data_IF_414365249479
#
_entry.id   IF_414365249479
#
_cell.length_a   1.000
_cell.length_b   1.000
_cell.length_c   1.000
_cell.angle_alpha   90.00
_cell.angle_beta   90.00
_cell.angle_gamma   90.00
#
_symmetry.space_group_name_H-M   'P 1'
#
loop_
_entity.id
_entity.type
_entity.pdbx_description
1 polymer ?
#
# COMPACT_ATOMS: atom_id res chain seq x y z
N UNK A 1 5.77 25.02 3.01
CA UNK A 1 6.22 23.68 3.28
C UNK A 1 6.08 23.04 4.67
N UNK A 2 5.28 21.63 4.54
CA UNK A 2 5.53 20.91 5.77
C UNK A 2 6.66 20.25 6.18
N UNK A 3 7.13 21.40 7.34
CA UNK A 3 8.46 20.22 8.10
C UNK A 3 7.90 19.34 8.94
N UNK A 4 6.36 18.54 8.71
CA UNK A 4 5.68 17.42 9.68
C UNK A 4 6.37 16.33 9.11
N UNK A 5 6.21 16.29 7.88
CA UNK A 5 6.36 15.05 7.13
C UNK A 5 7.47 14.08 7.30
N UNK A 6 7.72 13.01 7.83
CA UNK A 6 8.98 11.88 7.66
C UNK A 6 9.17 11.38 6.57
N UNK A 7 9.79 10.39 6.07
CA UNK A 7 9.65 9.49 5.63
C UNK A 7 10.69 8.39 5.77
N UNK A 8 10.05 7.39 5.45
CA UNK A 8 11.10 5.77 6.37
C UNK A 8 10.47 4.92 4.96
N UNK A 9 11.96 4.60 5.02
CA UNK A 9 12.23 3.87 3.44
C UNK A 9 12.51 2.72 3.90
N UNK A 10 12.02 0.95 3.35
CA UNK A 10 12.60 -0.13 4.22
C UNK A 10 12.52 -0.87 2.71
N UNK A 11 13.50 -1.77 2.28
CA UNK A 11 13.76 -3.20 1.16
C UNK A 11 13.16 -4.24 1.63
N UNK A 12 12.16 -4.43 0.93
CA UNK A 12 11.47 -5.94 0.71
C UNK A 12 11.75 -6.80 -0.15
N UNK A 13 12.56 -7.63 0.59
CA UNK A 13 12.67 -9.21 -0.74
C UNK A 13 11.47 -9.38 -1.24
N UNK A 14 10.38 -9.56 -1.99
CA UNK A 14 9.19 -9.66 -2.71
C UNK A 14 9.69 -11.00 -3.44
N UNK A 15 10.61 -12.19 -3.29
CA UNK A 15 11.18 -12.81 -4.31
C UNK A 15 10.04 -14.08 -3.91
N UNK A 16 9.34 -14.64 -2.75
CA UNK A 16 8.37 -15.75 -2.75
C UNK A 16 7.01 -14.61 -2.41
N UNK A 17 6.45 -13.78 -2.30
CA UNK A 17 5.28 -13.16 -3.20
C UNK A 17 5.08 -13.06 -4.55
N UNK A 18 6.67 -12.93 -5.11
CA UNK A 18 6.67 -12.79 -6.49
C UNK A 18 5.98 -14.45 -7.40
N UNK A 19 6.39 -15.19 -6.94
CA UNK A 19 6.26 -16.81 -7.48
C UNK A 19 4.76 -17.22 -6.81
N UNK A 20 4.25 -16.73 -5.57
CA UNK A 20 2.91 -17.14 -5.43
C UNK A 20 2.10 -16.20 -6.09
N UNK A 21 2.09 -15.40 -6.31
CA UNK A 21 1.40 -14.08 -7.28
C UNK A 21 1.35 -14.95 -8.75
N UNK A 22 2.89 -15.15 -9.31
CA UNK A 22 2.61 -16.34 -10.93
C UNK A 22 1.89 -17.40 -10.25
N UNK A 23 2.20 -18.36 -9.38
CA UNK A 23 1.49 -19.39 -9.54
C UNK A 23 -0.33 -19.10 -9.15
N UNK A 24 -0.57 -18.22 -8.62
CA UNK A 24 -2.01 -17.73 -8.48
C UNK A 24 -2.23 -17.42 -9.57
N UNK A 25 -1.63 -16.30 -10.14
CA UNK A 25 -2.23 -15.98 -11.95
C UNK A 25 -2.58 -17.14 -12.75
N UNK A 26 -1.08 -18.24 -13.16
CA UNK A 26 -1.59 -19.16 -14.03
C UNK A 26 -2.59 -20.28 -13.67
N UNK A 27 -3.17 -20.16 -12.48
CA UNK A 27 -4.46 -20.99 -11.88
C UNK A 27 -5.39 -20.11 -11.80
N UNK A 28 -5.76 -19.33 -12.05
CA UNK A 28 -6.58 -18.12 -11.87
C UNK A 28 -7.93 -18.55 -12.99
N UNK A 29 -9.28 -18.51 -12.57
CA UNK A 29 -10.42 -18.69 -13.14
C UNK A 29 -10.64 -18.08 -14.09
N UNK A 30 -11.73 -17.83 -14.79
CA UNK A 30 -12.00 -17.44 -15.93
C UNK A 30 -13.33 -16.35 -15.25
N UNK A 31 -12.61 -15.44 -15.43
CA UNK A 31 -13.15 -14.13 -15.40
C UNK A 31 -12.77 -13.20 -14.06
N UNK A 32 -11.93 -13.76 -13.38
CA UNK A 32 -10.70 -12.93 -11.98
C UNK A 32 -9.86 -12.28 -13.05
N UNK A 33 -9.94 -11.29 -12.55
CA UNK A 33 -8.28 -9.98 -12.88
C UNK A 33 -6.89 -10.83 -12.60
N UNK A 34 -6.44 -10.49 -13.36
CA UNK A 34 -4.65 -10.37 -13.23
C UNK A 34 -4.34 -9.92 -11.81
N UNK A 35 -3.62 -10.65 -10.79
CA UNK A 35 -2.95 -10.03 -9.66
C UNK A 35 -1.96 -9.52 -9.78
N UNK A 36 -2.16 -8.16 -9.09
CA UNK A 36 -0.69 -7.30 -9.26
C UNK A 36 0.08 -7.23 -7.59
N UNK A 37 0.89 -6.44 -7.20
CA UNK A 37 1.52 -6.86 -6.02
C UNK A 37 0.44 -5.79 -4.73
N UNK A 38 -0.64 -5.26 -5.89
CA UNK A 38 -1.53 -4.04 -4.97
C UNK A 38 -2.32 -4.73 -3.99
N UNK A 39 -2.95 -6.21 -4.49
CA UNK A 39 -4.11 -6.36 -3.34
C UNK A 39 -2.94 -7.47 -2.14
N UNK A 40 -2.18 -7.94 -2.61
CA UNK A 40 -1.29 -8.30 -1.29
C UNK A 40 -0.89 -7.24 -0.63
N UNK A 41 -0.81 -6.00 -1.08
CA UNK A 41 -0.27 -4.59 -0.08
C UNK A 41 -1.38 -4.49 0.60
N UNK A 42 -2.43 -4.70 0.21
CA UNK A 42 -3.63 -3.66 1.25
C UNK A 42 -3.62 -5.17 1.85
N UNK A 43 -3.75 -6.25 1.72
CA UNK A 43 -4.40 -7.48 2.79
C UNK A 43 -3.01 -7.16 3.65
N UNK A 44 -1.86 -7.20 3.45
CA UNK A 44 -0.64 -6.65 4.82
C UNK A 44 -0.91 -5.28 5.23
N UNK A 45 -1.20 -4.33 4.85
CA UNK A 45 -1.77 -2.95 5.22
C UNK A 45 -3.12 -3.70 6.16
N UNK A 46 -4.17 -4.36 5.81
CA UNK A 46 -5.26 -4.40 6.74
C UNK A 46 -4.59 -5.47 7.99
N UNK A 47 -3.81 -6.13 7.66
CA UNK A 47 -3.34 -6.98 9.10
C UNK A 47 -2.75 -6.43 9.83
N UNK A 48 -1.83 -5.62 9.26
CA UNK A 48 -0.61 -4.54 10.12
C UNK A 48 -1.30 -3.41 10.73
N UNK A 49 -2.11 -3.18 10.22
CA UNK A 49 -3.24 -1.85 10.87
C UNK A 49 -3.78 -2.76 12.16
N UNK A 50 -4.40 -3.71 12.39
CA UNK A 50 -4.88 -4.04 13.20
C UNK A 50 -3.90 -4.19 14.43
N UNK A 51 -2.40 -3.79 14.61
CA UNK A 51 -1.36 -4.08 15.66
C UNK A 51 -1.31 -2.87 15.82
N UNK A 52 -1.38 -1.48 14.75
CA UNK A 52 -1.10 -0.24 14.45
C UNK A 52 -2.11 0.51 14.59
N UNK A 53 -3.13 0.79 15.15
CA UNK A 53 -4.09 1.37 14.54
C UNK A 53 -4.08 2.98 14.40
N UNK A 54 -2.99 3.33 15.42
CA UNK A 54 -2.52 5.09 14.61
C UNK A 54 -2.00 5.03 13.12
N UNK A 55 -1.98 4.12 12.34
CA UNK A 55 -1.69 4.20 11.35
C UNK A 55 -2.84 4.32 10.16
N UNK A 56 -3.86 4.07 10.78
CA UNK A 56 -5.44 4.26 9.91
C UNK A 56 -6.30 5.26 10.35
N UNK A 57 -5.23 6.65 10.40
CA UNK A 57 -5.78 7.66 10.77
C UNK A 57 -6.18 8.98 10.03
N UNK A 58 -6.85 9.95 10.59
CA UNK A 58 -6.20 11.52 9.59
C UNK A 58 -6.37 12.16 11.00
N UNK A 59 -5.65 13.62 10.82
CA UNK A 59 -5.09 14.48 11.53
C UNK A 59 -6.31 16.03 10.95
N UNK A 60 -7.30 16.41 11.51
CA UNK A 60 -7.76 17.60 12.05
C UNK A 60 -7.27 18.86 11.95
N UNK A 61 -6.54 19.44 11.18
CA UNK A 61 -5.47 20.75 11.67
C UNK A 61 -6.07 21.82 12.56
N UNK A 62 -7.37 22.16 11.99
CA UNK A 62 -8.25 23.04 12.68
C UNK A 62 -8.62 22.91 14.00
N UNK A 63 -8.90 21.60 14.41
CA UNK A 63 -9.14 21.42 15.85
C UNK A 63 -8.12 20.86 16.51
N UNK A 64 -7.01 20.39 15.78
CA UNK A 64 -5.92 19.44 16.29
C UNK A 64 -6.53 18.16 17.18
N UNK A 65 -7.20 17.45 16.61
CA UNK A 65 -7.93 16.45 16.62
C UNK A 65 -7.77 15.11 15.41
N UNK A 66 -6.88 13.89 16.21
CA UNK A 66 -6.13 12.82 15.21
C UNK A 66 -7.82 11.70 15.53
N UNK A 67 -8.84 11.43 14.61
CA UNK A 67 -9.60 10.46 14.39
C UNK A 67 -9.25 8.95 13.81
N UNK A 68 -8.87 7.83 15.08
CA UNK A 68 -8.40 6.27 14.42
C UNK A 68 -9.84 6.02 13.82
N UNK A 69 -9.35 5.25 13.39
CA UNK A 69 -10.64 3.95 12.20
C UNK A 69 -10.82 2.97 12.37
N UNK A 70 -11.86 1.83 12.52
CA UNK A 70 -11.64 0.93 12.74
C UNK A 70 -11.67 -0.30 11.46
N UNK A 71 -12.51 0.64 10.16
CA UNK A 71 -12.67 0.48 8.75
C UNK A 71 -11.60 1.18 8.07
N UNK A 72 -10.88 0.26 7.60
CA UNK A 72 -9.94 0.34 6.63
C UNK A 72 -10.39 0.73 5.07
N UNK A 73 -10.10 2.46 4.92
CA UNK A 73 -10.73 2.78 3.52
C UNK A 73 -9.00 3.02 2.80
N UNK A 74 -8.46 1.97 1.86
CA UNK A 74 -7.80 2.51 1.04
C UNK A 74 -7.75 3.10 -0.28
N UNK A 75 -7.00 4.06 -0.18
CA UNK A 75 -6.64 4.96 -1.36
C UNK A 75 -6.08 4.61 -2.47
N UNK A 76 -5.64 4.85 -3.72
CA UNK A 76 -5.28 4.26 -4.25
C UNK A 76 -4.93 5.73 -5.39
N UNK A 77 -4.05 5.50 -5.29
CA UNK A 77 -2.99 6.84 -6.12
C UNK A 77 -3.22 6.72 -7.43
N UNK A 78 -3.91 7.18 -8.04
CA UNK A 78 -4.20 6.72 -9.62
C UNK A 78 -4.10 8.15 -10.78
N UNK A 79 -3.29 7.72 -11.78
CA UNK A 79 -3.07 8.99 -13.23
C UNK A 79 -4.17 8.80 -13.47
N UNK A 80 -4.35 10.18 -14.08
CA UNK A 80 -5.99 10.35 -14.95
C UNK A 80 -5.29 11.38 -16.06
N UNK A 81 -5.78 11.40 -17.35
CA UNK A 81 -5.82 12.46 -18.32
C UNK A 81 -5.80 13.91 -17.51
N UNK A 82 -6.83 14.16 -16.62
CA UNK A 82 -7.17 15.31 -15.85
C UNK A 82 -6.03 15.83 -14.54
N UNK A 83 -4.99 14.97 -14.45
CA UNK A 83 -4.40 14.73 -13.11
C UNK A 83 -4.00 13.51 -12.33
N UNK A 84 -3.63 13.46 -11.05
CA UNK A 84 -3.49 12.41 -10.24
C UNK A 84 -4.99 12.51 -9.50
N UNK A 85 -5.91 11.42 -8.93
CA UNK A 85 -6.73 11.67 -8.29
C UNK A 85 -6.76 10.12 -7.04
N UNK A 86 -7.09 10.09 -6.17
CA UNK A 86 -7.30 9.01 -5.51
C UNK A 86 -8.78 8.02 -5.07
N UNK A 87 -8.96 7.35 -5.72
CA UNK A 87 -10.17 6.45 -5.78
C UNK A 87 -10.06 5.88 -4.32
N UNK A 88 -10.57 5.14 -3.73
CA UNK A 88 -11.03 4.64 -2.38
C UNK A 88 -11.56 3.33 -2.20
N UNK A 89 -10.86 1.75 -2.17
CA UNK A 89 -11.22 0.96 -1.84
C UNK A 89 -11.89 0.76 -0.58
N UNK A 90 -13.46 0.78 -0.26
CA UNK A 90 -13.77 0.64 1.40
C UNK A 90 -13.52 -0.52 1.70
N UNK A 91 -13.76 -0.50 2.91
CA UNK A 91 -14.03 -1.37 3.88
C UNK A 91 -13.23 -3.01 3.50
N UNK A 92 -11.55 -2.28 3.04
CA UNK A 92 -10.67 -3.63 2.45
C UNK A 92 -10.63 -4.80 3.89
N UNK A 93 -10.85 -4.38 4.68
CA UNK A 93 -10.37 -5.41 6.22
C UNK A 93 -11.59 -6.65 5.50
N UNK A 94 -12.93 -6.37 5.05
CA UNK A 94 -13.42 -6.97 5.05
C UNK A 94 -13.34 -8.18 3.42
N UNK A 95 -12.47 -7.64 2.39
CA UNK A 95 -11.92 -7.90 1.41
C UNK A 95 -11.48 -9.26 1.48
N UNK A 96 -11.76 -9.99 0.37
CA UNK A 96 -10.81 -11.29 0.48
C UNK A 96 -9.33 -10.58 -0.91
N UNK A 97 -8.69 -11.52 -1.30
CA UNK A 97 -7.61 -10.56 -2.13
C UNK A 97 -7.80 -10.85 -3.27
N UNK A 98 -8.94 -11.74 -4.24
CA UNK A 98 -9.19 -11.40 -5.22
C UNK A 98 -10.30 -10.11 -5.39
N UNK A 99 -11.14 -10.02 -4.02
CA UNK A 99 -12.18 -8.48 -4.26
C UNK A 99 -11.19 -7.48 -4.00
N UNK A 100 -10.10 -7.57 -3.91
CA UNK A 100 -9.44 -6.42 -3.41
C UNK A 100 -8.69 -6.13 -4.93
N UNK A 101 -8.61 -7.47 -6.02
CA UNK A 101 -8.01 -7.34 -7.01
C UNK A 101 -9.07 -6.38 -7.97
N UNK A 102 -9.94 -6.91 -8.12
CA UNK A 102 -11.46 -6.73 -8.64
C UNK A 102 -11.56 -5.03 -8.61
N UNK A 103 -11.88 -4.67 -7.06
CA UNK A 103 -11.78 -3.45 -6.33
C UNK A 103 -11.26 -2.08 -6.80
N UNK A 104 -9.71 -2.38 -6.43
CA UNK A 104 -8.71 -1.55 -7.20
C UNK A 104 -8.83 -1.34 -8.75
N UNK A 105 -9.05 -2.61 -9.64
CA UNK A 105 -9.51 -2.37 -11.13
C UNK A 105 -10.65 -1.69 -11.70
N UNK A 106 -11.67 -1.69 -10.65
CA UNK A 106 -13.35 -0.60 -10.96
C UNK A 106 -12.52 0.55 -10.36
N UNK A 107 -12.09 1.07 -9.15
CA UNK A 107 -12.23 2.20 -8.66
C UNK A 107 -11.15 3.06 -9.85
N UNK A 108 -9.96 2.42 -10.25
CA UNK A 108 -8.64 3.12 -10.49
C UNK A 108 -9.58 3.05 -12.53
N UNK A 109 -10.07 1.98 -12.78
CA UNK A 109 -10.84 2.03 -14.23
C UNK A 109 -11.88 3.77 -14.11
N UNK A 110 -13.20 3.53 -13.12
CA UNK A 110 -13.82 4.79 -12.81
C UNK A 110 -13.62 6.20 -12.53
N UNK A 111 -12.11 6.13 -12.20
CA UNK A 111 -11.38 7.23 -11.95
C UNK A 111 -10.44 7.84 -13.42
N UNK A 112 -10.17 6.74 -14.19
CA UNK A 112 -9.55 7.22 -15.42
C UNK A 112 -10.27 8.08 -16.29
N UNK A 113 -11.74 7.17 -16.71
CA UNK A 113 -12.76 7.39 -17.59
C UNK A 113 -13.51 8.60 -17.24
N UNK A 114 -13.48 9.29 -15.80
CA UNK A 114 -14.45 9.93 -15.40
C UNK A 114 -15.36 9.71 -15.41
N UNK A 115 -16.19 8.49 -14.43
CA UNK A 115 -17.03 7.98 -14.00
C UNK A 115 -17.47 7.31 -12.60
N UNK A 116 -15.87 8.03 -11.43
CA UNK A 116 -15.74 7.40 -10.36
C UNK A 116 -17.32 8.90 -9.95
N UNK A 117 -17.98 8.14 -9.01
CA UNK A 117 -18.81 8.96 -7.83
C UNK A 117 -17.76 9.74 -6.83
N UNK A 118 -18.47 11.07 -6.60
CA UNK A 118 -17.68 11.74 -5.44
C UNK A 118 -17.41 10.71 -4.03
N UNK A 119 -18.33 10.60 -4.02
CA UNK A 119 -17.86 9.41 -2.55
C UNK A 119 -16.85 7.94 -2.73
N UNK A 120 -16.56 7.95 -3.95
CA UNK A 120 -15.50 7.22 -3.87
C UNK A 120 -13.86 8.03 -4.05
N UNK A 121 -13.98 9.04 -4.36
CA UNK A 121 -12.90 9.90 -4.37
C UNK A 121 -12.23 10.53 -2.83
N UNK A 122 -13.23 10.20 -1.99
CA UNK A 122 -13.16 10.70 -0.73
C UNK A 122 -13.45 9.84 0.53
N UNK A 123 -12.17 10.28 1.84
CA UNK A 123 -12.70 9.72 3.14
C UNK A 123 -11.69 8.08 2.74
N UNK A 124 -10.94 8.04 2.40
CA UNK A 124 -9.65 7.07 2.42
C UNK A 124 -9.29 7.11 4.05
N UNK A 125 -8.09 6.29 4.60
CA UNK A 125 -7.74 6.54 5.75
C UNK A 125 -6.37 6.12 5.88
N UNK A 126 -6.17 5.14 4.60
CA UNK A 126 -4.87 5.58 4.30
C UNK A 126 -4.52 5.25 3.12
N UNK A 127 -3.56 5.70 2.01
CA UNK A 127 -3.43 5.99 0.83
C UNK A 127 -2.17 4.85 0.29
N UNK A 128 -2.08 3.86 -0.97
CA UNK A 128 -1.21 3.50 -1.55
C UNK A 128 -0.93 4.40 -2.67
N UNK A 129 0.78 4.35 -3.19
CA UNK A 129 1.02 5.56 -4.52
C UNK A 129 1.74 4.41 -4.81
N UNK A 130 1.67 4.02 -6.47
CA UNK A 130 2.70 2.99 -7.02
C UNK A 130 2.45 3.59 -8.33
N UNK A 131 3.50 3.51 -9.14
CA UNK A 131 4.12 4.10 -10.54
C UNK A 131 4.34 2.91 -11.29
N UNK A 132 3.83 1.76 -10.59
CA UNK A 132 4.35 0.14 -11.06
C UNK A 132 5.75 0.00 -12.45
N UNK A 133 6.13 -0.54 -12.67
CA UNK A 133 7.18 -0.32 -13.67
C UNK A 133 7.99 0.86 -13.95
N UNK A 134 7.70 1.97 -13.97
CA UNK A 134 7.86 3.86 -13.98
C UNK A 134 8.54 3.84 -12.68
N UNK A 135 7.88 3.47 -11.39
CA UNK A 135 8.09 3.66 -10.43
C UNK A 135 9.92 3.42 -10.29
N UNK A 136 10.25 5.08 -9.08
CA UNK A 136 12.01 4.69 -8.87
C UNK A 136 12.32 3.99 -7.96
N UNK A 137 13.63 4.17 -8.02
CA UNK A 137 14.02 3.04 -6.74
C UNK A 137 13.59 2.91 -4.99
N UNK A 138 13.49 4.53 -5.10
CA UNK A 138 12.65 5.33 -3.60
C UNK A 138 12.36 6.74 -4.32
N UNK A 139 11.51 6.94 -3.20
CA UNK A 139 10.18 8.19 -4.01
C UNK A 139 10.49 8.98 -2.44
N UNK A 140 9.58 9.97 -2.28
CA UNK A 140 9.15 10.53 -0.57
C UNK A 140 7.48 11.01 -1.66
N UNK A 141 7.09 10.32 -0.89
CA UNK A 141 5.41 10.63 -1.52
C UNK A 141 4.68 11.35 -0.33
N UNK A 142 3.99 12.46 -1.12
CA UNK A 142 3.15 13.22 -0.44
C UNK A 142 1.75 12.68 0.36
N UNK A 143 1.70 13.31 1.50
CA UNK A 143 0.83 12.17 2.49
C UNK A 143 -0.82 13.44 1.57
N UNK A 144 -2.18 12.23 1.51
CA UNK A 144 -3.16 12.30 1.04
C UNK A 144 -4.08 12.95 2.16
N UNK A 145 -3.79 14.27 2.13
CA UNK A 145 -4.35 15.12 3.31
C UNK A 145 -6.13 14.64 3.19
N UNK A 146 -6.44 14.49 4.74
CA UNK A 146 -6.40 14.56 5.98
C UNK A 146 -5.55 13.03 6.58
N UNK A 147 -5.43 12.21 5.83
CA UNK A 147 -4.88 11.19 6.20
C UNK A 147 -3.55 11.33 6.91
N UNK A 148 -3.04 10.50 7.87
CA UNK A 148 -1.50 10.51 8.47
C UNK A 148 -0.24 9.73 8.17
N UNK A 149 -0.60 8.88 7.00
CA UNK A 149 0.29 8.01 6.23
C UNK A 149 -0.33 7.41 5.17
N UNK A 150 0.96 7.24 3.71
CA UNK A 150 0.54 7.36 2.82
C UNK A 150 2.14 6.20 2.67
N UNK A 151 1.76 4.96 2.04
CA UNK A 151 2.70 3.79 1.43
C UNK A 151 3.25 3.72 -0.29
N UNK A 152 4.26 3.97 -0.02
CA UNK A 152 4.78 4.38 -1.56
C UNK A 152 5.14 2.85 -2.15
N UNK A 153 4.99 2.57 -3.15
CA UNK A 153 5.87 0.89 -3.76
C UNK A 153 6.34 1.62 -4.85
N UNK A 154 7.36 1.14 -4.67
CA UNK A 154 8.85 1.31 -5.54
C UNK A 154 8.52 0.18 -6.60
N UNK A 155 9.38 -0.02 -7.86
CA UNK A 155 9.83 -0.85 -8.48
C UNK A 155 10.23 -2.22 -8.61
N UNK A 156 9.91 -3.18 -8.97
CA UNK A 156 10.39 -4.43 -8.47
C UNK A 156 12.03 -4.77 -9.12
N UNK A 157 13.17 -5.16 -8.86
CA UNK A 157 14.57 -5.19 -9.28
C UNK A 157 14.77 -6.37 -8.78
N UNK A 158 15.51 -7.49 -10.12
CA UNK A 158 16.13 -8.27 -9.39
C UNK A 158 17.70 -8.09 -9.18
N UNK A 159 17.97 -7.73 -8.00
CA UNK A 159 19.29 -7.50 -7.44
C UNK A 159 20.18 -8.92 -6.76
N UNK A 160 21.61 -9.09 -7.38
CA UNK A 160 22.07 -9.92 -6.02
C UNK A 160 22.18 -10.02 -4.66
N UNK A 161 22.07 -10.67 -3.93
CA UNK A 161 21.65 -10.74 -2.51
C UNK A 161 22.49 -11.94 -1.59
N UNK A 162 23.32 -11.18 -0.86
CA UNK A 162 24.48 -12.51 -0.02
C UNK A 162 23.85 -13.53 0.81
N UNK A 163 23.28 -14.79 0.56
CA UNK A 163 22.54 -15.60 1.30
C UNK A 163 23.34 -16.34 2.43
N UNK A 164 24.67 -15.94 2.75
CA UNK A 164 25.51 -16.34 3.43
C UNK A 164 26.54 -16.95 3.40
N UNK A 165 26.82 -17.73 1.94
CA UNK A 165 27.36 -18.37 1.05
C UNK A 165 27.79 -17.85 -0.29
N UNK A 166 27.23 -17.60 -1.02
CA UNK A 166 26.95 -16.75 -2.08
C UNK A 166 26.12 -15.73 -2.65
N UNK A 167 26.50 -14.92 -4.03
CA UNK A 167 24.87 -13.99 -4.27
C UNK A 167 24.16 -15.34 -5.32
N UNK A 168 22.46 -15.02 -4.69
CA UNK A 168 21.97 -14.95 -5.11
C UNK A 168 20.82 -13.90 -5.72
N UNK A 169 20.32 -14.31 -6.89
CA UNK A 169 18.88 -13.08 -7.46
C UNK A 169 17.86 -13.01 -6.49
N UNK A 170 18.03 -12.26 -5.84
CA UNK A 170 16.61 -11.91 -5.28
C UNK A 170 15.66 -10.72 -5.79
N UNK A 171 13.77 -10.47 -6.00
CA UNK A 171 12.97 -9.85 -6.02
C UNK A 171 12.83 -9.05 -5.28
N UNK A 172 13.69 -7.52 -5.02
CA UNK A 172 14.06 -6.72 -4.35
C UNK A 172 13.05 -5.22 -4.96
N UNK A 173 12.62 -5.26 -3.60
CA UNK A 173 10.80 -3.30 -3.64
C UNK A 173 11.08 -2.93 -2.32
N UNK A 174 11.77 -1.47 -2.85
CA UNK A 174 11.48 -0.45 -1.79
C UNK A 174 10.08 -0.34 -1.44
N UNK A 175 9.76 -0.10 0.01
CA UNK A 175 8.56 0.57 0.76
C UNK A 175 9.08 2.17 0.71
N UNK A 176 8.64 3.37 0.16
CA UNK A 176 8.95 4.77 0.17
C UNK A 176 7.59 5.05 1.16
N UNK A 177 7.69 5.15 2.57
CA UNK A 177 6.54 5.52 3.29
C UNK A 177 6.63 6.69 3.85
N UNK A 178 5.42 7.64 3.73
CA UNK A 178 5.63 8.72 4.62
C UNK A 178 4.25 9.59 5.79
N UNK A 179 4.57 9.79 6.69
CA UNK A 179 3.98 9.58 7.60
C UNK A 179 3.79 11.41 8.27
N UNK A 180 2.56 11.94 8.57
CA UNK A 180 2.24 13.27 9.73
C UNK A 180 3.37 13.36 10.77
N UNK A 181 4.23 13.67 11.10
CA UNK A 181 5.38 13.29 12.54
C UNK A 181 4.53 14.26 13.49
N UNK A 182 3.38 14.66 13.81
CA UNK A 182 2.57 15.00 14.44
C UNK A 182 1.58 14.04 14.98
N UNK A 183 1.42 13.11 14.32
CA UNK A 183 0.80 12.06 15.14
C UNK A 183 1.58 10.75 15.33
N UNK A 184 2.49 10.15 14.12
CA UNK A 184 3.02 9.08 13.88
C UNK A 184 4.82 9.67 14.14
N UNK A 185 5.49 8.92 15.57
CA UNK A 185 6.89 9.06 15.53
C UNK A 185 7.59 8.06 14.54
N UNK A 186 8.97 8.58 14.54
CA UNK A 186 9.81 7.39 13.95
C UNK A 186 9.93 6.67 14.06
N UNK A 187 9.69 5.86 15.01
CA UNK A 187 9.49 4.56 15.72
C UNK A 187 8.47 3.63 15.46
N UNK A 188 7.31 4.66 15.91
CA UNK A 188 5.85 3.54 15.32
C UNK A 188 6.12 3.42 13.46
N UNK A 189 6.52 4.47 12.92
CA UNK A 189 6.13 4.30 11.58
C UNK A 189 7.33 3.05 11.02
N UNK A 190 8.73 2.74 11.90
CA UNK A 190 9.60 1.83 11.71
C UNK A 190 9.41 0.51 11.84
N UNK A 191 8.13 0.43 13.19
CA UNK A 191 7.66 -0.89 13.45
C UNK A 191 6.63 -1.36 12.69
N UNK A 192 5.64 -0.49 12.54
CA UNK A 192 5.04 -0.49 11.30
C UNK A 192 5.04 -1.02 9.86
N UNK A 193 6.06 -0.30 9.17
CA UNK A 193 6.61 -0.70 8.13
C UNK A 193 7.45 -2.46 8.48
N UNK A 194 8.10 -2.38 9.23
CA UNK A 194 8.29 -3.58 9.61
C UNK A 194 7.47 -5.10 9.62
N UNK A 195 6.07 -4.75 10.52
CA UNK A 195 5.47 -5.73 10.67
C UNK A 195 4.74 -6.09 8.92
N UNK A 196 4.80 -4.75 7.77
CA UNK A 196 3.67 -4.91 6.53
C UNK A 196 5.35 -5.91 6.16
N UNK A 197 6.67 -5.37 6.05
CA UNK A 197 7.89 -6.11 5.19
C UNK A 197 7.44 -7.65 5.59
N UNK A 198 7.65 -8.21 6.90
CA UNK A 198 7.83 -9.62 7.28
C UNK A 198 5.97 -9.99 6.44
N UNK A 199 5.35 -9.58 6.94
CA UNK A 199 3.88 -10.27 5.77
C UNK A 199 4.32 -10.51 4.53
N UNK A 200 4.89 -9.39 3.37
CA UNK A 200 5.09 -9.17 2.60
C UNK A 200 6.17 -10.63 1.67
N UNK A 201 7.64 -10.52 2.98
CA UNK A 201 8.60 -11.23 2.57
C UNK A 201 8.30 -12.93 2.99
N UNK A 202 7.01 -12.77 3.78
CA UNK A 202 6.56 -14.07 4.15
C UNK A 202 5.05 -14.43 3.74
N UNK A 203 4.45 -14.38 2.40
CA UNK A 203 3.33 -14.14 1.72
C UNK A 203 1.73 -15.06 2.45
N UNK A 204 2.99 -16.07 2.94
CA UNK A 204 1.78 -17.42 3.53
C UNK A 204 0.93 -16.42 4.90
N UNK A 205 1.57 -15.83 5.52
CA UNK A 205 1.28 -14.86 7.01
C UNK A 205 0.29 -14.01 6.58
N UNK A 206 -0.10 -13.83 5.50
CA UNK A 206 -1.54 -12.54 5.26
C UNK A 206 -2.67 -13.59 4.79
N UNK A 207 -2.35 -14.70 4.95
CA UNK A 207 -3.80 -15.55 4.84
C UNK A 207 -4.14 -16.89 6.19
N UNK A 208 -3.25 -16.60 7.18
CA UNK A 208 -3.39 -17.03 8.10
C UNK A 208 -4.29 -15.79 9.33
N UNK A 209 -5.27 -16.55 9.87
CA UNK A 209 -5.99 -15.62 10.99
C UNK A 209 -4.81 -15.30 12.51
#
# INVERSE_FOLDING_TARGET
MCIRDSTYVEEVDVTDLEDLRATMNGNRRSGQPKLTILPFLMRALVKAVADHPGMNATFDDEKGVVSHYEAVHIGIATQTPSGLTVPVVRHTETLGLWECAEEVARVAEAARTGTAHREELIGSTITISSLGALGGVVSTPIINHPEVAIIGVNKIMTRPVWDGIRFVPRKMMNLSSSFDHRVVDGWDAAVFIQAVKALLEKPALIFIE
#
